data_IF_757926984103
#
_entry.id   IF_757926984103
#
_cell.length_a   1.000
_cell.length_b   1.000
_cell.length_c   1.000
_cell.angle_alpha   90.00
_cell.angle_beta   90.00
_cell.angle_gamma   90.00
#
_symmetry.space_group_name_H-M   'P 1'
#
loop_
_entity.id
_entity.type
_entity.pdbx_description
1 polymer ?
#
# COMPACT_ATOMS: atom_id res chain seq x y z
N UNK A 1 14.64 0.83 -14.86
CA UNK A 1 15.97 2.18 -13.40
C UNK A 1 15.04 3.25 -12.90
N UNK A 2 15.34 3.41 -11.08
CA UNK A 2 14.63 4.44 -10.64
C UNK A 2 15.63 5.99 -11.11
N UNK A 3 14.85 7.19 -11.02
CA UNK A 3 15.55 8.16 -11.99
C UNK A 3 15.61 9.01 -10.18
N UNK A 4 16.80 9.06 -9.88
CA UNK A 4 16.87 9.81 -8.25
C UNK A 4 18.29 11.07 -8.83
N UNK A 5 17.81 12.23 -8.86
CA UNK A 5 18.13 13.49 -9.06
C UNK A 5 19.20 14.75 -7.43
N UNK A 6 19.00 13.50 -6.76
CA UNK A 6 19.31 14.93 -5.30
C UNK A 6 18.76 15.87 -5.17
N UNK A 7 18.36 16.93 -6.13
CA UNK A 7 17.75 18.16 -6.11
C UNK A 7 16.12 18.14 -5.97
N UNK A 8 15.90 17.39 -7.23
CA UNK A 8 14.23 17.19 -6.83
C UNK A 8 13.90 15.64 -6.36
N UNK A 9 14.47 14.83 -6.69
CA UNK A 9 13.72 13.50 -6.65
C UNK A 9 15.36 12.65 -5.14
N UNK A 10 14.92 12.51 -4.12
CA UNK A 10 15.43 11.70 -3.33
C UNK A 10 15.74 10.15 -3.42
N UNK A 11 16.83 9.65 -3.23
CA UNK A 11 17.13 8.11 -2.75
C UNK A 11 16.04 7.41 -2.57
N UNK A 12 15.21 7.63 -1.94
CA UNK A 12 14.23 7.05 -0.23
C UNK A 12 13.97 5.69 -0.78
N UNK A 13 13.10 5.46 -2.28
CA UNK A 13 12.65 4.50 -2.51
C UNK A 13 13.76 3.48 -2.45
N UNK A 14 15.16 3.83 -3.26
CA UNK A 14 15.90 3.05 -3.58
C UNK A 14 16.62 2.27 -2.19
N UNK A 15 16.77 3.01 -1.19
CA UNK A 15 17.75 2.71 -0.12
C UNK A 15 15.98 2.01 0.67
N UNK A 16 14.99 2.29 0.54
CA UNK A 16 14.04 1.15 1.28
C UNK A 16 13.97 0.16 0.80
N UNK A 17 14.09 -0.24 -0.57
CA UNK A 17 14.22 -1.42 -1.31
C UNK A 17 15.64 -2.51 -1.14
N UNK A 18 16.71 -1.69 -0.99
CA UNK A 18 18.09 -2.07 -0.53
C UNK A 18 17.64 -2.60 1.11
N UNK A 19 17.21 -1.82 2.02
CA UNK A 19 16.42 -2.45 3.27
C UNK A 19 15.60 -3.87 3.29
N UNK A 20 14.64 -3.93 2.16
CA UNK A 20 14.29 -4.94 1.76
C UNK A 20 14.18 -5.98 1.47
N UNK A 21 13.82 -6.59 2.81
CA UNK A 21 14.37 -8.03 2.29
C UNK A 21 13.13 -9.49 1.49
N UNK A 22 12.04 -8.71 1.15
CA UNK A 22 10.83 -9.38 0.61
C UNK A 22 11.16 -9.41 -0.74
N UNK A 23 11.00 -10.30 -1.28
CA UNK A 23 11.70 -10.64 -3.16
C UNK A 23 9.98 -11.23 -3.97
N UNK A 24 9.27 -11.81 -3.35
CA UNK A 24 8.10 -11.77 -3.51
C UNK A 24 6.59 -11.47 -2.87
N UNK A 25 5.54 -11.31 -3.49
CA UNK A 25 4.01 -10.81 -3.22
C UNK A 25 3.73 -11.56 -1.94
N UNK A 26 4.26 -13.01 -2.43
CA UNK A 26 3.26 -14.17 -1.49
C UNK A 26 4.25 -13.64 -0.20
N UNK A 27 5.73 -13.70 -0.16
CA UNK A 27 6.44 -13.28 1.19
C UNK A 27 5.82 -12.11 2.14
N UNK A 28 5.87 -11.13 0.95
CA UNK A 28 5.51 -9.37 1.82
C UNK A 28 3.83 -9.80 2.23
N UNK A 29 2.41 -10.47 2.03
CA UNK A 29 1.52 -10.68 2.11
C UNK A 29 1.47 -11.70 3.38
N UNK A 30 2.57 -12.72 3.71
CA UNK A 30 3.02 -13.12 4.82
C UNK A 30 3.93 -12.32 5.64
N UNK A 31 4.31 -11.45 5.64
CA UNK A 31 5.22 -10.72 6.73
C UNK A 31 4.38 -9.58 7.05
N UNK A 32 3.16 -8.74 6.14
CA UNK A 32 2.58 -8.52 7.26
C UNK A 32 1.52 -8.80 7.97
N UNK A 33 0.81 -10.53 7.46
CA UNK A 33 0.39 -10.81 8.88
C UNK A 33 0.91 -11.20 9.81
N UNK A 34 2.16 -11.18 9.86
CA UNK A 34 3.27 -11.18 11.08
C UNK A 34 2.75 -10.78 12.03
N UNK A 35 3.17 -9.31 11.42
CA UNK A 35 3.55 -8.26 11.88
C UNK A 35 2.01 -7.75 12.70
N UNK A 36 0.69 -8.20 12.47
CA UNK A 36 -0.64 -8.30 12.40
C UNK A 36 -1.14 -8.74 13.45
N UNK A 37 -0.42 -10.08 13.00
CA UNK A 37 -0.73 -11.32 14.27
C UNK A 37 0.32 -12.20 14.54
N UNK A 38 0.69 -11.88 15.56
CA UNK A 38 2.48 -12.45 16.20
C UNK A 38 1.76 -13.24 16.87
N UNK A 39 1.29 -14.47 16.44
CA UNK A 39 1.15 -15.68 17.13
C UNK A 39 0.49 -16.89 16.65
N UNK A 40 -0.43 -16.39 15.50
CA UNK A 40 -0.67 -17.47 14.76
C UNK A 40 0.01 -17.52 13.24
N UNK A 41 0.12 -19.04 13.12
CA UNK A 41 0.95 -19.32 12.09
C UNK A 41 0.33 -19.12 10.75
N UNK A 42 1.02 -18.46 9.88
CA UNK A 42 0.21 -17.75 9.04
C UNK A 42 -0.13 -19.18 7.87
N UNK A 43 -1.17 -18.96 7.06
CA UNK A 43 -1.04 -20.02 5.81
C UNK A 43 -1.45 -18.51 4.57
N UNK A 44 -0.99 -18.82 3.34
CA UNK A 44 -1.17 -17.95 2.48
C UNK A 44 -2.06 -17.22 2.05
N UNK A 45 -3.19 -18.04 2.23
CA UNK A 45 -4.75 -18.11 2.00
C UNK A 45 -5.62 -17.34 2.98
N UNK A 46 -5.12 -17.17 4.36
CA UNK A 46 -5.49 -16.74 5.22
C UNK A 46 -4.81 -15.11 5.53
N UNK A 47 -3.83 -15.12 4.96
CA UNK A 47 -2.86 -14.05 4.62
C UNK A 47 -3.18 -12.87 3.48
N UNK A 48 -3.53 -13.30 2.24
CA UNK A 48 -4.25 -12.89 1.54
C UNK A 48 -5.85 -12.59 1.99
N UNK A 49 -6.57 -12.64 2.90
CA UNK A 49 -7.83 -12.55 2.71
C UNK A 49 -7.81 -11.62 4.29
N UNK A 50 -6.69 -12.01 5.24
CA UNK A 50 -6.66 -10.65 5.96
C UNK A 50 -6.30 -9.40 5.11
N UNK A 51 -5.20 -9.20 4.32
CA UNK A 51 -4.86 -8.15 3.46
C UNK A 51 -6.03 -7.91 2.89
N UNK A 52 -6.94 -8.11 1.96
CA UNK A 52 -7.79 -7.89 1.64
C UNK A 52 -9.02 -7.31 2.04
N UNK A 53 -9.24 -7.98 3.05
CA UNK A 53 -10.23 -7.28 4.22
C UNK A 53 -9.57 -5.84 5.06
N UNK A 54 -8.85 -5.65 4.66
CA UNK A 54 -8.52 -4.33 5.02
C UNK A 54 -8.17 -3.20 4.78
N UNK A 55 -8.34 -3.16 3.48
CA UNK A 55 -8.51 -1.90 2.45
C UNK A 55 -9.52 -2.13 1.29
N UNK A 56 -9.75 -3.54 0.69
CA UNK A 56 -10.44 -3.52 -0.42
C UNK A 56 -12.03 -4.05 -0.27
N UNK A 57 -12.25 -4.98 0.90
CA UNK A 57 -13.59 -5.63 0.77
C UNK A 57 -14.46 -4.39 1.42
N UNK A 58 -15.36 -3.61 0.52
CA UNK A 58 -16.20 -2.99 0.85
C UNK A 58 -17.31 -3.02 2.08
N UNK A 59 -17.33 -4.31 3.01
CA UNK A 59 -18.34 -4.17 3.78
C UNK A 59 -17.13 -3.90 4.96
N UNK A 60 -15.84 -4.27 5.12
CA UNK A 60 -14.94 -4.15 6.02
C UNK A 60 -14.19 -2.63 6.31
N UNK A 61 -14.38 -2.01 4.78
CA UNK A 61 -13.42 -0.59 4.68
C UNK A 61 -14.17 0.05 3.91
N UNK A 62 -15.05 1.53 4.38
CA UNK A 62 -15.80 2.29 3.21
C UNK A 62 -14.97 3.76 3.98
N UNK A 63 -14.24 4.35 3.24
CA UNK A 63 -13.91 5.81 2.53
C UNK A 63 -15.41 6.87 3.04
N UNK A 64 -16.61 6.22 2.98
CA UNK A 64 -16.88 7.26 2.94
C UNK A 64 -17.56 8.55 1.40
N UNK A 65 -18.56 9.17 1.24
CA UNK A 65 -18.70 10.27 0.37
C UNK A 65 -17.55 11.28 0.73
N UNK A 66 -17.68 11.42 2.18
CA UNK A 66 -16.57 12.44 2.67
C UNK A 66 -15.29 12.48 2.83
N UNK A 67 -15.14 11.35 3.14
CA UNK A 67 -13.58 11.08 3.25
C UNK A 67 -12.88 10.68 1.71
N UNK A 68 -13.87 10.05 0.45
CA UNK A 68 -13.41 9.57 -1.46
C UNK A 68 -13.17 11.27 -1.08
N UNK A 69 -13.85 12.26 -0.99
CA UNK A 69 -13.76 13.70 -1.60
C UNK A 69 -12.81 14.33 -1.03
N UNK A 70 -12.47 14.19 0.21
CA UNK A 70 -11.16 14.89 0.69
C UNK A 70 -10.34 14.08 0.22
N UNK A 71 -10.02 13.02 -0.06
CA UNK A 71 -8.94 12.19 -0.81
C UNK A 71 -8.57 12.66 -2.22
N UNK A 72 -9.62 12.92 -2.97
CA UNK A 72 -9.83 12.95 -4.10
C UNK A 72 -9.16 14.50 -4.28
N UNK A 73 -9.64 15.50 -3.47
CA UNK A 73 -9.29 16.95 -3.42
C UNK A 73 -7.77 16.65 -3.17
N UNK A 74 -7.54 16.09 -2.19
CA UNK A 74 -5.56 16.37 -2.28
C UNK A 74 -4.80 15.63 -3.31
N UNK A 75 -5.27 14.53 -3.66
CA UNK A 75 -4.77 14.37 -4.87
C UNK A 75 -4.70 14.41 -6.33
N UNK A 76 -6.27 14.66 -6.71
CA UNK A 76 -6.51 14.61 -7.79
C UNK A 76 -7.18 15.57 -8.19
N UNK A 77 -6.43 16.54 -7.72
CA UNK A 77 -6.82 17.99 -7.89
C UNK A 77 -6.42 18.55 -9.79
N UNK A 78 -7.06 18.92 -10.86
CA UNK A 78 -6.91 19.61 -11.59
C UNK A 78 -6.64 18.32 -13.54
N UNK A 79 -7.64 17.62 -13.57
CA UNK A 79 -8.32 16.77 -14.74
C UNK A 79 -9.71 17.48 -15.09
N UNK A 80 -9.63 19.07 -14.57
CA UNK A 80 -11.16 19.50 -14.61
C UNK A 80 -10.52 20.53 -16.01
N UNK A 81 -9.38 20.65 -16.07
CA UNK A 81 -8.88 21.49 -17.22
C UNK A 81 -8.19 20.89 -18.73
N UNK A 82 -8.70 19.90 -18.62
CA UNK A 82 -8.14 18.84 -20.28
C UNK A 82 -9.57 18.71 -20.30
N UNK A 83 -10.26 19.34 -21.20
CA UNK A 83 -11.23 19.00 -22.12
C UNK A 83 -11.18 20.26 -23.05
#
# INVERSE_FOLDING_TARGET
TLFIDSQNVGSYLRDTLVADKIQTQDEAILEIYRRLRPGDPPTLDTARTLFNNLFFNPERYDLSRVGRLKLNYKFYKDDKDKV
#
